data_IF_376352047753
#
_entry.id   IF_376352047753
#
_cell.length_a   1.000
_cell.length_b   1.000
_cell.length_c   1.000
_cell.angle_alpha   90.00
_cell.angle_beta   90.00
_cell.angle_gamma   90.00
#
_symmetry.space_group_name_H-M   'P 1'
#
loop_
_entity.id
_entity.type
_entity.pdbx_description
1 polymer ?
#
# COMPACT_ATOMS: atom_id res chain seq x y z
N UNK A 1 -2.76 7.28 24.10
CA UNK A 1 -1.39 7.19 23.79
C UNK A 1 -0.55 6.69 22.49
N UNK A 2 0.20 8.31 22.35
CA UNK A 2 1.10 8.14 20.84
C UNK A 2 2.05 7.80 21.05
N UNK A 3 2.86 6.69 20.56
CA UNK A 3 4.87 6.69 21.16
C UNK A 3 5.42 7.42 20.11
N UNK A 4 5.15 8.43 19.42
CA UNK A 4 5.63 9.86 18.83
C UNK A 4 6.90 8.76 17.72
N UNK A 5 6.74 7.47 16.92
CA UNK A 5 7.58 6.38 16.32
C UNK A 5 7.90 6.97 15.17
N UNK A 6 8.58 7.28 14.76
CA UNK A 6 9.30 7.42 13.64
C UNK A 6 8.84 6.81 12.62
N UNK A 7 7.68 7.00 11.19
CA UNK A 7 8.31 5.88 10.24
C UNK A 7 9.57 5.46 9.94
N UNK A 8 9.72 4.28 9.55
CA UNK A 8 10.59 3.10 9.16
C UNK A 8 10.35 2.43 7.83
N UNK A 9 10.98 3.21 6.28
CA UNK A 9 10.76 2.27 5.18
C UNK A 9 10.82 1.26 4.70
N UNK A 10 11.24 0.49 6.38
CA UNK A 10 11.35 -0.80 6.08
C UNK A 10 9.77 -1.56 5.96
N UNK A 11 8.78 -0.83 6.94
CA UNK A 11 7.59 -0.99 6.25
C UNK A 11 6.89 -1.49 4.97
N UNK A 12 7.30 -0.72 3.96
CA UNK A 12 6.97 -0.62 2.46
C UNK A 12 7.71 -1.89 1.97
N UNK A 13 8.88 -3.00 2.35
CA UNK A 13 9.31 -3.87 1.78
C UNK A 13 9.33 -5.24 2.55
N UNK A 14 7.89 -5.76 3.21
CA UNK A 14 8.41 -6.50 3.78
C UNK A 14 9.11 -7.75 3.29
N UNK A 15 9.44 -8.15 1.87
CA UNK A 15 9.84 -8.82 1.43
C UNK A 15 11.44 -9.04 1.78
N UNK A 16 11.74 -7.99 2.12
CA UNK A 16 13.41 -7.78 2.45
C UNK A 16 13.74 -7.92 3.43
N UNK A 17 13.09 -8.49 4.41
CA UNK A 17 12.54 -8.94 5.81
C UNK A 17 13.76 -10.51 6.30
N UNK A 18 14.59 -9.89 6.93
CA UNK A 18 16.23 -11.07 7.32
C UNK A 18 15.19 -11.80 8.14
N UNK A 19 13.90 -12.02 8.61
CA UNK A 19 13.72 -12.57 10.21
C UNK A 19 13.24 -13.74 8.93
N UNK A 20 13.15 -14.78 10.13
CA UNK A 20 13.13 -16.54 9.42
C UNK A 20 11.56 -16.37 9.70
N UNK A 21 10.81 -16.56 8.18
CA UNK A 21 9.25 -16.78 8.03
C UNK A 21 9.18 -18.35 7.72
N UNK A 22 7.95 -18.69 8.70
CA UNK A 22 7.68 -20.12 9.00
C UNK A 22 6.10 -20.07 9.10
N UNK A 23 5.60 -19.85 7.74
CA UNK A 23 3.99 -20.16 7.62
C UNK A 23 4.50 -21.12 6.03
N UNK A 24 3.25 -21.66 6.08
CA UNK A 24 3.26 -23.04 5.29
C UNK A 24 3.10 -21.95 3.31
N UNK A 25 2.95 -20.98 3.48
CA UNK A 25 3.42 -19.87 2.09
C UNK A 25 4.27 -19.02 1.93
N UNK A 26 5.28 -19.67 2.50
CA UNK A 26 6.59 -18.70 2.66
C UNK A 26 7.25 -18.18 1.36
N UNK A 27 6.72 -18.79 0.19
CA UNK A 27 7.71 -18.36 -1.03
C UNK A 27 6.45 -17.69 -1.20
N UNK A 28 5.38 -17.10 -0.95
CA UNK A 28 4.68 -15.82 -1.50
C UNK A 28 5.10 -14.48 -0.52
N UNK A 29 5.37 -15.08 0.51
CA UNK A 29 5.13 -13.71 1.78
C UNK A 29 7.07 -13.29 1.46
N UNK A 30 7.74 -13.76 0.59
CA UNK A 30 9.04 -13.52 0.01
C UNK A 30 8.84 -12.74 -1.55
N UNK A 31 7.82 -12.98 -1.54
CA UNK A 31 7.61 -12.19 -3.57
C UNK A 31 7.12 -10.29 -3.06
N UNK A 32 7.49 -9.69 -3.79
CA UNK A 32 7.25 -8.10 -3.43
C UNK A 32 5.62 -7.91 -3.77
N UNK A 33 5.30 -6.82 -2.88
CA UNK A 33 3.55 -6.92 -2.73
C UNK A 33 3.35 -6.85 -4.30
N UNK A 34 2.04 -7.65 -4.18
CA UNK A 34 1.37 -7.03 -5.40
C UNK A 34 0.42 -5.94 -5.90
N UNK A 35 0.91 -5.44 -6.99
CA UNK A 35 0.44 -4.45 -7.75
C UNK A 35 -0.49 -4.59 -8.84
N UNK A 36 -0.88 -5.08 -9.54
CA UNK A 36 -1.33 -5.28 -10.59
C UNK A 36 -3.09 -5.14 -11.01
N UNK A 37 -3.45 -5.57 -9.59
CA UNK A 37 -4.89 -5.52 -9.70
C UNK A 37 -5.79 -3.62 -9.23
N UNK A 38 -5.07 -3.15 -8.55
CA UNK A 38 -5.23 -1.70 -7.74
C UNK A 38 -6.08 -0.88 -8.68
N UNK A 39 -6.13 -1.04 -10.09
CA UNK A 39 -6.66 -0.14 -10.79
C UNK A 39 -7.97 -0.86 -11.49
N UNK A 40 -8.41 -1.87 -11.11
CA UNK A 40 -9.27 -2.49 -11.68
C UNK A 40 -10.83 -2.22 -11.13
N UNK A 41 -10.53 -1.83 -10.25
CA UNK A 41 -12.09 -0.89 -9.65
C UNK A 41 -12.54 0.46 -10.60
N UNK A 42 -11.62 1.02 -11.32
CA UNK A 42 -12.08 1.81 -12.32
C UNK A 42 -12.82 1.59 -13.13
N UNK A 43 -13.03 0.67 -13.35
CA UNK A 43 -14.22 -0.02 -14.46
C UNK A 43 -15.63 0.20 -14.17
N UNK A 44 -15.68 0.38 -12.70
CA UNK A 44 -16.91 0.92 -11.74
C UNK A 44 -16.96 1.88 -11.42
N UNK A 45 -16.14 3.07 -11.60
CA UNK A 45 -16.38 4.26 -11.23
C UNK A 45 -17.36 5.12 -12.00
N UNK A 46 -18.29 5.05 -13.18
CA UNK A 46 -19.32 5.38 -13.35
C UNK A 46 -20.82 5.27 -12.45
N UNK A 47 -20.08 3.98 -11.50
CA UNK A 47 -21.25 3.74 -10.58
C UNK A 47 -20.94 4.05 -9.56
N UNK A 48 -20.36 4.70 -8.70
CA UNK A 48 -19.73 5.23 -7.82
C UNK A 48 -20.11 6.64 -7.27
N UNK A 49 -20.80 7.60 -8.03
CA UNK A 49 -21.54 8.46 -7.67
C UNK A 49 -20.16 9.90 -7.43
N UNK A 50 -19.34 9.86 -7.66
CA UNK A 50 -18.23 10.60 -7.24
C UNK A 50 -18.24 10.20 -6.12
N UNK A 51 -18.04 9.31 -5.86
CA UNK A 51 -17.78 8.60 -4.10
C UNK A 51 -16.08 8.84 -3.63
N UNK A 52 -15.24 8.95 -4.75
CA UNK A 52 -13.56 9.55 -4.50
C UNK A 52 -13.61 10.77 -5.09
N UNK A 53 -14.29 11.70 -5.41
CA UNK A 53 -14.01 12.98 -6.24
C UNK A 53 -13.59 13.93 -5.09
N UNK A 54 -13.49 13.91 -3.36
CA UNK A 54 -12.91 14.33 -2.44
C UNK A 54 -11.91 13.78 -2.14
N UNK A 55 -11.06 12.96 -3.03
CA UNK A 55 -9.92 12.35 -2.41
C UNK A 55 -8.91 12.81 -3.56
N UNK A 56 -9.10 13.22 -5.00
CA UNK A 56 -8.69 13.83 -5.72
C UNK A 56 -7.96 14.96 -5.29
N UNK A 57 -8.12 15.81 -4.73
CA UNK A 57 -7.10 16.82 -3.99
C UNK A 57 -6.00 16.26 -3.25
N UNK A 58 -5.01 16.66 -3.89
CA UNK A 58 -3.49 17.52 -3.07
C UNK A 58 -2.84 16.38 -3.33
N UNK A 59 -2.07 16.10 -4.47
CA UNK A 59 -0.60 15.94 -5.03
C UNK A 59 -0.03 17.20 -5.46
N UNK A 60 0.01 18.09 -4.20
CA UNK A 60 0.90 19.06 -4.06
C UNK A 60 2.00 19.31 -2.80
N UNK A 61 2.43 18.52 -2.01
CA UNK A 61 3.53 18.26 -0.89
C UNK A 61 4.39 17.15 -0.81
N UNK A 62 5.26 17.25 -2.15
CA UNK A 62 6.32 16.44 -1.99
C UNK A 62 7.42 17.31 -3.24
N UNK A 63 7.60 18.87 -3.39
CA UNK A 63 8.62 19.37 -3.60
C UNK A 63 9.14 20.59 -2.96
N UNK A 64 9.14 20.36 -1.94
CA UNK A 64 9.90 21.37 -0.87
C UNK A 64 10.40 20.40 -0.41
#
# INVERSE_FOLDING_TARGET
MYLELQWEHGCLSPQSNQRSVRTASNQQVRQKVYQGSSQQWRKFEPYLNGAFDQLEGKIEQSLK
#
